data_IF_631604531412
#
_entry.id   IF_631604531412
#
_cell.length_a   1.000
_cell.length_b   1.000
_cell.length_c   1.000
_cell.angle_alpha   90.00
_cell.angle_beta   90.00
_cell.angle_gamma   90.00
#
_symmetry.space_group_name_H-M   'P 1'
#
loop_
_entity.id
_entity.type
_entity.pdbx_description
1 polymer ?
#
# COMPACT_ATOMS: atom_id res chain seq x y z
N UNK A 1 -13.95 5.52 14.43
CA UNK A 1 -14.69 5.42 15.54
C UNK A 1 -13.05 4.15 16.09
N UNK A 2 -12.67 4.81 17.22
CA UNK A 2 -11.13 4.24 17.69
C UNK A 2 -11.55 2.90 18.70
N UNK A 3 -11.78 1.42 18.38
CA UNK A 3 -12.09 0.59 19.56
C UNK A 3 -11.26 -0.63 19.45
N UNK A 4 -11.12 -1.03 20.67
CA UNK A 4 -10.38 -2.19 21.11
C UNK A 4 -10.95 -3.48 20.28
N UNK A 5 -10.09 -4.69 20.28
CA UNK A 5 -10.53 -5.62 19.63
C UNK A 5 -11.61 -6.56 20.02
N UNK A 6 -12.70 -6.77 19.60
CA UNK A 6 -13.68 -7.54 20.62
C UNK A 6 -13.29 -8.85 21.30
N UNK A 7 -12.02 -9.15 21.30
CA UNK A 7 -11.55 -10.16 22.07
C UNK A 7 -10.65 -9.70 23.16
N UNK A 8 -10.13 -8.02 23.25
CA UNK A 8 -9.36 -7.25 24.09
C UNK A 8 -8.56 -7.82 24.32
N UNK A 9 -7.39 -8.44 23.12
CA UNK A 9 -6.14 -8.88 22.95
C UNK A 9 -5.54 -7.68 21.93
N UNK A 10 -3.84 -7.80 22.82
CA UNK A 10 -3.29 -6.62 21.88
C UNK A 10 -2.37 -7.21 21.41
N UNK A 11 -0.93 -6.63 20.75
CA UNK A 11 0.30 -7.16 20.48
C UNK A 11 0.81 -5.68 20.50
N UNK A 12 2.31 -5.87 20.74
CA UNK A 12 3.67 -5.18 21.02
C UNK A 12 3.95 -5.12 19.57
N UNK A 13 4.56 -4.07 18.94
CA UNK A 13 5.44 -3.59 18.14
C UNK A 13 6.71 -3.23 18.58
N UNK A 14 7.69 -4.17 18.08
CA UNK A 14 8.95 -3.67 18.94
C UNK A 14 9.90 -2.84 17.54
N UNK A 15 10.80 -2.13 18.15
CA UNK A 15 11.87 -1.33 17.30
C UNK A 15 12.82 -2.43 16.51
N UNK A 16 13.03 -2.58 15.25
CA UNK A 16 13.99 -3.95 14.84
C UNK A 16 15.50 -3.48 14.79
N UNK A 17 15.87 -1.96 14.96
CA UNK A 17 17.33 -1.75 15.08
C UNK A 17 17.51 -1.68 16.49
N UNK A 18 16.39 -1.37 17.62
CA UNK A 18 16.62 -2.35 18.99
C UNK A 18 15.14 -2.85 19.58
N UNK A 19 15.24 -3.96 19.76
CA UNK A 19 14.28 -4.67 19.82
C UNK A 19 13.88 -4.94 21.53
N UNK A 20 14.35 -4.24 22.35
CA UNK A 20 14.38 -3.80 23.84
C UNK A 20 13.35 -2.39 23.58
N UNK A 21 13.34 -1.66 22.48
CA UNK A 21 12.12 -0.41 22.60
C UNK A 21 11.20 -1.11 21.70
N UNK A 22 9.97 -0.94 22.52
CA UNK A 22 8.71 -1.13 22.63
C UNK A 22 8.20 0.40 21.68
N UNK A 23 7.98 0.40 19.88
CA UNK A 23 7.34 0.80 19.72
C UNK A 23 5.76 1.60 19.85
N UNK A 24 5.22 1.14 19.98
CA UNK A 24 3.49 0.74 20.58
C UNK A 24 3.06 -0.51 20.48
N UNK A 25 2.02 -0.40 21.69
CA UNK A 25 0.91 -1.42 21.82
C UNK A 25 -0.39 -1.33 20.61
N UNK A 26 -0.82 -2.37 20.30
CA UNK A 26 -2.14 -2.11 19.08
C UNK A 26 -2.70 -3.52 19.61
N UNK A 27 -4.13 -2.94 19.10
CA UNK A 27 -5.46 -4.39 19.25
C UNK A 27 -5.25 -5.36 18.13
N UNK A 28 -5.21 -6.04 18.79
CA UNK A 28 -5.23 -7.57 17.67
C UNK A 28 -6.62 -7.80 17.55
N UNK A 29 -6.72 -7.36 16.24
CA UNK A 29 -8.37 -7.99 15.83
C UNK A 29 -8.36 -9.14 15.07
N UNK A 30 -9.63 -9.92 15.62
CA UNK A 30 -9.89 -11.21 14.70
C UNK A 30 -11.02 -11.53 13.40
N UNK A 31 -12.02 -12.10 13.35
CA UNK A 31 -12.31 -12.26 12.47
C UNK A 31 -13.75 -11.62 12.19
N UNK A 32 -14.37 -11.49 14.08
CA UNK A 32 -15.23 -10.36 14.45
C UNK A 32 -15.41 -9.17 13.94
N UNK A 33 -14.32 -8.77 14.30
CA UNK A 33 -13.45 -6.94 13.86
C UNK A 33 -13.79 -6.91 12.60
N UNK A 34 -13.30 -7.84 11.74
CA UNK A 34 -13.32 -7.91 10.18
C UNK A 34 -14.49 -7.77 9.46
N UNK A 35 -15.33 -8.45 10.27
CA UNK A 35 -17.04 -8.62 9.98
C UNK A 35 -17.80 -7.72 10.49
N UNK A 36 -17.87 -6.86 11.61
CA UNK A 36 -18.02 -5.45 11.85
C UNK A 36 -17.43 -4.27 11.04
N UNK A 37 -16.09 -4.50 10.51
CA UNK A 37 -15.75 -3.38 9.78
C UNK A 37 -16.21 -3.43 7.98
N UNK A 38 -16.55 -4.85 8.13
CA UNK A 38 -17.43 -4.99 6.32
C UNK A 38 -18.99 -4.16 6.21
N UNK A 39 -19.23 -4.58 7.40
CA UNK A 39 -20.70 -3.93 7.65
C UNK A 39 -20.61 -2.86 7.51
N UNK A 40 -20.20 -2.06 8.36
CA UNK A 40 -19.85 -0.38 8.37
C UNK A 40 -19.42 0.11 6.81
N UNK A 41 -18.96 -0.64 6.28
CA UNK A 41 -18.41 -0.37 5.13
C UNK A 41 -19.26 -0.34 3.83
N UNK A 42 -20.02 -1.47 3.88
CA UNK A 42 -21.29 -1.64 3.44
C UNK A 42 -22.30 -0.57 3.47
N UNK A 43 -22.55 -0.53 5.27
CA UNK A 43 -23.71 0.64 5.04
C UNK A 43 -23.55 1.91 4.76
N UNK A 44 -21.80 2.42 4.84
CA UNK A 44 -21.50 3.49 4.15
C UNK A 44 -21.44 3.94 2.65
N UNK A 45 -21.71 2.73 1.99
CA UNK A 45 -21.17 2.88 1.27
C UNK A 45 -22.32 3.59 -0.24
N UNK A 46 -23.71 3.58 -0.34
CA UNK A 46 -24.65 4.09 -0.44
C UNK A 46 -24.74 5.90 -0.45
N UNK A 47 -23.99 5.90 0.58
CA UNK A 47 -23.90 7.67 0.82
C UNK A 47 -22.33 8.09 0.10
N UNK A 48 -21.35 7.38 0.31
CA UNK A 48 -20.08 7.53 -0.42
C UNK A 48 -19.81 7.48 -1.72
N UNK A 49 -20.96 6.70 -2.67
CA UNK A 49 -20.82 6.44 -4.16
C UNK A 49 -21.81 7.97 -4.58
N UNK A 50 -22.81 8.31 -3.78
CA UNK A 50 -23.05 9.35 -4.69
C UNK A 50 -22.52 10.79 -3.98
N UNK A 51 -21.36 10.61 -3.23
CA UNK A 51 -20.43 11.66 -2.93
C UNK A 51 -20.15 12.01 -4.46
N UNK A 52 -19.63 13.50 -5.27
CA UNK A 52 -19.25 13.87 -6.02
C UNK A 52 -17.72 13.28 -6.17
N UNK A 53 -16.91 13.21 -7.02
CA UNK A 53 -15.26 12.91 -7.39
C UNK A 53 -14.39 14.14 -7.48
N UNK A 54 -15.13 14.98 -7.45
CA UNK A 54 -14.40 16.20 -6.81
C UNK A 54 -14.54 16.67 -5.44
N UNK A 55 -14.87 16.12 -4.98
CA UNK A 55 -15.56 16.46 -3.57
C UNK A 55 -14.86 15.20 -3.12
N UNK A 56 -14.67 14.09 -3.27
CA UNK A 56 -13.70 12.66 -2.48
C UNK A 56 -12.41 13.19 -2.95
N UNK A 57 -11.92 13.76 -4.23
CA UNK A 57 -10.69 14.56 -4.61
C UNK A 57 -10.22 15.31 -3.28
N UNK A 58 -11.23 16.18 -3.14
CA UNK A 58 -10.67 17.41 -1.86
C UNK A 58 -10.45 16.91 -0.50
N UNK A 59 -10.69 15.97 0.16
CA UNK A 59 -10.28 14.93 1.12
C UNK A 59 -9.21 14.02 1.02
N UNK A 60 -9.04 13.71 -0.17
CA UNK A 60 -7.71 13.33 -0.28
C UNK A 60 -6.26 14.65 -0.69
N UNK A 61 -6.63 15.31 -1.30
CA UNK A 61 -5.57 16.62 -1.12
C UNK A 61 -5.68 16.94 0.29
N UNK A 62 -6.63 16.90 1.81
CA UNK A 62 -6.32 17.50 3.00
C UNK A 62 -5.84 16.16 3.45
N UNK A 63 -6.01 15.60 2.91
CA UNK A 63 -5.08 14.24 3.76
C UNK A 63 -3.71 14.47 3.13
N UNK A 64 -3.64 14.80 2.22
CA UNK A 64 -1.75 15.06 1.59
C UNK A 64 -1.15 16.28 1.99
N UNK A 65 -1.95 16.93 3.00
CA UNK A 65 -1.66 18.47 3.52
C UNK A 65 -1.27 18.17 5.25
N UNK A 66 -2.80 16.95 5.64
CA UNK A 66 -1.94 16.58 6.94
C UNK A 66 -1.00 15.97 7.27
N UNK A 67 -0.88 14.74 6.16
CA UNK A 67 0.52 14.01 6.16
C UNK A 67 2.12 14.49 5.89
N UNK A 68 2.29 15.90 4.95
CA UNK A 68 3.04 16.72 4.67
C UNK A 68 3.21 17.35 5.68
N UNK A 69 2.62 18.25 6.57
CA UNK A 69 1.98 18.75 7.79
C UNK A 69 3.31 17.93 9.28
N UNK A 70 2.84 16.61 8.90
CA UNK A 70 3.41 15.87 10.34
C UNK A 70 4.68 14.89 9.49
N UNK A 71 5.62 15.54 8.49
CA UNK A 71 6.50 14.60 7.93
C UNK A 71 7.64 14.23 8.85
N UNK A 72 8.41 14.84 9.34
CA UNK A 72 8.99 14.75 10.66
C UNK A 72 8.89 13.62 11.54
N UNK A 73 7.54 13.75 12.32
CA UNK A 73 7.33 12.65 13.34
C UNK A 73 6.88 11.55 12.63
N UNK A 74 6.11 11.79 11.81
CA UNK A 74 5.38 10.23 11.02
C UNK A 74 7.14 9.45 10.16
N UNK A 75 8.36 10.55 9.80
CA UNK A 75 9.73 9.46 9.14
C UNK A 75 10.05 9.20 10.55
N UNK A 76 10.20 9.74 11.92
CA UNK A 76 10.50 8.83 12.95
C UNK A 76 10.21 7.97 13.14
N UNK A 77 8.82 7.66 13.54
CA UNK A 77 7.72 6.69 13.75
C UNK A 77 7.80 5.62 12.79
N UNK A 78 8.39 5.77 11.63
CA UNK A 78 8.48 4.80 9.98
C UNK A 78 9.69 4.07 10.64
N UNK A 79 10.87 5.08 10.71
CA UNK A 79 12.11 4.84 11.58
C UNK A 79 12.09 4.04 12.49
N UNK A 80 11.22 3.46 13.23
CA UNK A 80 11.41 2.83 14.58
C UNK A 80 10.24 2.03 14.71
N UNK A 81 9.61 1.80 13.72
CA UNK A 81 8.11 0.61 13.45
C UNK A 81 9.31 -0.28 12.01
N UNK A 82 9.84 0.24 11.38
CA UNK A 82 9.91 -0.68 10.06
C UNK A 82 11.49 -1.01 10.07
N UNK A 83 12.54 -0.24 10.73
CA UNK A 83 13.92 -0.51 10.55
C UNK A 83 14.51 1.00 9.40
N UNK A 84 14.01 0.88 8.14
CA UNK A 84 14.33 2.27 7.21
C UNK A 84 15.03 3.14 7.76
N UNK A 85 15.95 3.47 7.14
CA UNK A 85 16.60 5.02 7.60
C UNK A 85 16.05 6.21 7.83
N UNK A 86 15.87 7.00 8.11
CA UNK A 86 15.23 8.53 8.68
C UNK A 86 15.13 9.40 7.00
N UNK A 87 16.42 9.60 6.03
CA UNK A 87 16.05 9.45 4.60
C UNK A 87 15.01 8.99 4.31
N UNK A 88 15.35 7.39 4.24
CA UNK A 88 14.59 6.37 3.50
C UNK A 88 12.81 7.04 3.82
N UNK A 89 12.42 7.05 5.14
CA UNK A 89 11.30 7.28 5.86
C UNK A 89 10.66 8.64 4.88
N UNK A 90 11.58 9.56 5.05
CA UNK A 90 11.58 10.82 4.77
C UNK A 90 10.69 10.59 3.38
N UNK A 91 11.48 9.95 2.64
CA UNK A 91 11.14 9.59 0.82
C UNK A 91 10.01 9.27 0.87
N UNK A 92 9.25 8.34 1.50
CA UNK A 92 8.31 7.50 1.61
C UNK A 92 7.27 8.02 1.98
N UNK A 93 6.92 8.72 3.17
CA UNK A 93 5.92 10.26 3.42
C UNK A 93 5.76 10.72 2.08
N UNK A 94 7.02 11.53 1.91
CA UNK A 94 6.75 12.64 0.03
C UNK A 94 6.41 11.43 -0.41
N UNK A 95 6.38 10.47 -0.83
CA UNK A 95 6.13 9.60 -1.94
C UNK A 95 4.38 9.44 -1.85
N UNK A 96 3.80 9.50 -0.58
CA UNK A 96 2.62 9.06 -0.16
C UNK A 96 1.99 10.23 0.19
N UNK A 97 2.23 11.42 -0.07
CA UNK A 97 1.68 13.21 -0.37
C UNK A 97 1.42 13.13 -1.37
N UNK A 98 2.53 12.62 -2.65
CA UNK A 98 2.12 12.94 -3.85
C UNK A 98 1.11 11.81 -4.64
N UNK A 99 1.01 10.30 -3.98
CA UNK A 99 0.24 9.77 -4.26
C UNK A 99 -1.26 10.62 -4.08
N UNK A 100 -1.91 11.01 -3.32
CA UNK A 100 -2.66 11.43 -2.79
C UNK A 100 -3.04 12.57 -3.56
N UNK A 101 -2.07 13.92 -3.85
CA UNK A 101 -2.38 14.81 -4.41
C UNK A 101 -2.64 14.64 -6.44
N UNK A 102 -2.24 13.35 -6.57
CA UNK A 102 -2.11 12.72 -8.24
C UNK A 102 -3.86 12.42 -7.97
N UNK A 103 -3.94 11.60 -7.31
CA UNK A 103 -5.55 11.07 -7.33
C UNK A 103 -6.20 11.93 -6.89
N UNK A 104 -6.15 13.42 -5.70
CA UNK A 104 -7.08 14.15 -5.52
C UNK A 104 -7.26 14.91 -7.45
N UNK A 105 -5.93 14.72 -8.20
CA UNK A 105 -5.99 15.56 -8.95
C UNK A 105 -7.07 14.95 -10.30
N UNK A 106 -6.63 13.30 -10.47
CA UNK A 106 -7.50 12.47 -11.07
C UNK A 106 -8.94 12.59 -10.59
N UNK A 107 -9.52 13.02 -9.81
CA UNK A 107 -10.99 13.12 -9.09
C UNK A 107 -11.99 13.86 -10.23
N UNK A 108 -10.77 14.78 -11.10
CA UNK A 108 -11.71 15.60 -12.16
C UNK A 108 -11.86 14.72 -13.47
N UNK A 109 -10.77 13.99 -13.95
CA UNK A 109 -11.10 13.36 -14.54
C UNK A 109 -12.17 11.69 -14.38
N UNK A 110 -12.41 11.18 -13.80
CA UNK A 110 -13.35 10.16 -13.54
C UNK A 110 -14.77 10.48 -14.28
N UNK A 111 -15.06 10.11 -15.42
CA UNK A 111 -16.34 10.18 -16.27
C UNK A 111 -16.36 9.12 -17.10
N UNK A 112 -17.09 9.26 -18.09
CA UNK A 112 -17.51 7.91 -18.68
C UNK A 112 -16.99 8.37 -20.55
N UNK A 113 -17.39 7.59 -21.74
CA UNK A 113 -17.11 7.88 -23.28
C UNK A 113 -18.43 7.54 -24.05
N UNK A 114 -18.87 8.99 -24.65
CA UNK A 114 -19.48 8.93 -25.60
C UNK A 114 -19.27 8.43 -26.85
N UNK A 115 -19.35 7.26 -27.32
CA UNK A 115 -19.68 6.83 -28.10
C UNK A 115 -20.90 6.92 -29.78
N UNK A 116 -19.99 6.45 -30.95
CA UNK A 116 -21.02 6.76 -32.26
C UNK A 116 -22.07 5.23 -31.89
N UNK A 117 -23.42 5.92 -32.11
CA UNK A 117 -24.78 5.34 -32.38
C UNK A 117 -25.20 4.80 -34.22
N UNK A 118 -25.28 3.79 -34.61
CA UNK A 118 -25.60 3.46 -35.65
C UNK A 118 -26.85 3.63 -35.92
N UNK A 119 -28.26 3.59 -34.95
CA UNK A 119 -29.01 4.22 -35.07
C UNK A 119 -29.46 5.78 -34.95
N UNK A 120 -30.42 6.45 -35.45
CA UNK A 120 -30.20 8.13 -35.85
C UNK A 120 -31.43 7.91 -34.01
N UNK A 121 -31.70 9.62 -33.56
CA UNK A 121 -31.86 9.47 -32.70
C UNK A 121 -31.78 8.87 -31.36
N UNK A 122 -30.20 8.40 -31.06
CA UNK A 122 -29.95 7.58 -30.04
C UNK A 122 -28.96 8.21 -29.42
N UNK A 123 -28.57 8.27 -28.11
CA UNK A 123 -27.24 8.73 -27.60
C UNK A 123 -26.81 7.36 -26.83
N UNK A 124 -25.76 6.39 -27.01
CA UNK A 124 -24.56 5.92 -26.71
C UNK A 124 -23.50 6.27 -25.63
N UNK A 125 -23.71 6.07 -24.28
CA UNK A 125 -22.39 6.20 -23.62
C UNK A 125 -22.68 5.53 -22.58
N UNK A 126 -21.00 5.12 -22.06
CA UNK A 126 -20.28 4.43 -20.81
C UNK A 126 -20.40 5.51 -19.81
N UNK A 127 -20.08 4.79 -18.40
CA UNK A 127 -20.16 5.27 -17.25
C UNK A 127 -19.00 4.48 -16.42
N UNK A 128 -18.04 4.78 -15.69
CA UNK A 128 -18.02 4.25 -14.53
C UNK A 128 -17.92 4.19 -13.35
N UNK A 129 -18.80 2.98 -12.19
CA UNK A 129 -19.20 3.29 -11.46
C UNK A 129 -18.38 2.32 -10.50
N UNK A 130 -18.21 2.97 -8.79
CA UNK A 130 -17.43 1.86 -7.89
C UNK A 130 -18.45 0.56 -7.97
N UNK A 131 -17.34 -0.17 -7.32
CA UNK A 131 -17.10 -1.53 -7.36
C UNK A 131 -18.14 -1.93 -5.93
N UNK A 132 -17.92 -1.23 -4.85
CA UNK A 132 -18.36 -1.39 -3.39
C UNK A 132 -17.59 -1.33 -2.20
N UNK A 133 -17.86 -2.67 -1.52
CA UNK A 133 -16.85 -2.66 -0.60
C UNK A 133 -15.25 -3.03 -1.30
N UNK A 134 -14.12 -2.74 -1.00
CA UNK A 134 -12.95 -3.14 -1.25
C UNK A 134 -12.21 -3.30 -0.22
N UNK A 135 -11.54 -4.93 -0.01
CA UNK A 135 -10.41 -4.98 1.00
C UNK A 135 -9.27 -4.80 0.38
N UNK A 136 -8.27 -4.17 1.11
CA UNK A 136 -7.20 -4.06 1.04
C UNK A 136 -5.96 -5.03 1.85
N UNK A 137 -5.01 -5.84 1.68
CA UNK A 137 -4.00 -6.32 2.36
C UNK A 137 -2.59 -5.91 1.94
N UNK A 138 -1.87 -5.24 2.99
CA UNK A 138 -0.78 -4.34 2.33
C UNK A 138 0.15 -5.07 3.37
N UNK A 139 1.54 -4.73 2.59
CA UNK A 139 2.75 -5.60 3.70
C UNK A 139 3.69 -4.71 4.32
N UNK A 140 4.41 -4.84 5.17
CA UNK A 140 5.14 -4.18 6.08
C UNK A 140 6.40 -2.97 5.30
N UNK A 141 6.63 -3.84 4.31
CA UNK A 141 8.14 -2.61 4.25
C UNK A 141 7.68 -1.14 3.66
N UNK A 142 6.58 -0.89 2.91
CA UNK A 142 6.26 0.37 2.96
C UNK A 142 4.76 0.69 3.02
N UNK A 143 4.71 0.47 4.82
CA UNK A 143 3.55 0.98 5.39
C UNK A 143 3.09 2.07 5.34
N UNK A 144 3.34 2.91 4.11
CA UNK A 144 2.13 4.25 4.38
C UNK A 144 2.12 4.35 2.77
N UNK A 145 2.95 4.47 1.54
CA UNK A 145 2.66 4.57 0.39
C UNK A 145 2.35 3.22 -0.72
N UNK A 146 2.53 1.92 0.11
CA UNK A 146 1.95 1.24 -0.35
C UNK A 146 0.19 1.25 -0.32
N UNK A 147 -0.40 1.22 0.76
CA UNK A 147 -1.92 1.52 1.52
C UNK A 147 -2.34 3.13 0.57
N UNK A 148 -1.31 3.93 0.53
CA UNK A 148 -1.60 5.07 0.21
C UNK A 148 -2.08 4.97 -1.69
N UNK A 149 -1.04 4.17 -2.29
CA UNK A 149 -1.57 3.74 -3.99
C UNK A 149 -2.85 2.96 -3.68
N UNK A 150 -2.96 2.14 -2.75
CA UNK A 150 -4.17 1.63 -3.07
C UNK A 150 -5.66 2.10 -2.36
N UNK A 151 -5.67 3.19 -1.38
CA UNK A 151 -6.58 3.91 -0.80
C UNK A 151 -6.88 4.67 -1.70
N UNK A 152 -6.36 5.58 -2.33
CA UNK A 152 -6.00 6.68 -2.92
C UNK A 152 -7.33 6.85 -4.57
N UNK A 153 -7.20 5.24 -5.19
CA UNK A 153 -7.85 5.20 -6.12
C UNK A 153 -9.31 4.20 -5.78
N UNK A 154 -9.02 3.49 -4.51
CA UNK A 154 -10.40 3.28 -4.28
C UNK A 154 -11.57 4.29 -3.64
N UNK A 155 -11.12 4.84 -3.42
CA UNK A 155 -11.63 5.81 -2.29
C UNK A 155 -12.37 7.16 -3.32
N UNK A 156 -11.24 7.52 -4.07
CA UNK A 156 -11.66 8.55 -5.10
C UNK A 156 -12.53 8.18 -6.33
N UNK A 157 -12.53 6.59 -6.71
CA UNK A 157 -13.57 6.16 -7.38
C UNK A 157 -14.95 6.08 -6.45
N UNK A 158 -14.92 5.96 -5.25
CA UNK A 158 -16.36 6.40 -4.10
C UNK A 158 -16.56 4.43 -4.03
N UNK A 159 -15.47 3.99 -3.86
CA UNK A 159 -15.70 2.84 -3.60
C UNK A 159 -15.40 2.79 -1.35
N UNK A 160 -15.85 2.11 -0.94
CA UNK A 160 -15.96 2.20 0.48
C UNK A 160 -14.64 0.96 1.03
N UNK A 161 -13.67 1.36 1.99
CA UNK A 161 -12.11 0.28 2.20
C UNK A 161 -12.28 -0.49 3.67
N UNK A 162 -12.20 -1.79 3.43
CA UNK A 162 -11.68 -2.23 4.53
C UNK A 162 -10.09 -2.73 4.80
N UNK A 163 -9.10 -2.09 5.21
CA UNK A 163 -8.01 -2.43 4.98
C UNK A 163 -7.18 -3.30 6.22
N UNK A 164 -6.65 -4.19 5.64
CA UNK A 164 -5.77 -4.89 7.07
C UNK A 164 -3.89 -4.93 6.38
N UNK A 165 -3.48 -3.90 7.31
CA UNK A 165 -2.07 -3.62 7.62
C UNK A 165 -1.59 -4.88 8.03
N UNK A 166 -0.06 -4.94 7.50
CA UNK A 166 1.05 -6.20 8.17
C UNK A 166 0.91 -6.18 9.59
N UNK A 167 0.87 -6.84 10.44
CA UNK A 167 1.06 -6.52 12.12
C UNK A 167 2.13 -6.29 12.67
N UNK A 168 3.16 -6.43 11.13
CA UNK A 168 4.59 -6.06 11.47
C UNK A 168 4.79 -4.69 11.55
N UNK A 169 4.31 -4.04 10.95
CA UNK A 169 3.92 -2.43 10.51
C UNK A 169 2.90 -1.78 10.85
N UNK A 170 1.95 -1.42 11.92
CA UNK A 170 0.92 -1.00 11.55
C UNK A 170 0.49 0.17 11.54
N UNK A 171 1.43 1.49 12.56
CA UNK A 171 1.62 2.73 13.03
C UNK A 171 1.32 2.88 11.82
N UNK A 172 1.72 3.15 10.55
CA UNK A 172 1.57 4.40 9.43
C UNK A 172 0.21 4.06 8.92
N UNK A 173 -0.03 2.64 8.84
CA UNK A 173 -1.80 2.53 8.17
C UNK A 173 -2.92 3.17 9.48
N UNK A 174 -2.53 3.28 10.58
CA UNK A 174 -3.30 4.06 11.65
C UNK A 174 -3.24 5.52 11.87
N UNK A 175 -1.94 5.89 11.46
CA UNK A 175 -1.59 7.16 11.13
C UNK A 175 -2.43 8.34 10.03
N UNK A 176 -2.53 7.31 8.85
CA UNK A 176 -2.85 7.38 7.66
C UNK A 176 -4.76 7.44 7.94
N UNK A 177 -4.85 6.75 8.82
CA UNK A 177 -6.53 6.66 8.91
C UNK A 177 -7.01 7.48 10.09
N UNK A 178 -6.07 8.10 10.85
CA UNK A 178 -6.05 9.41 11.64
C UNK A 178 -6.14 10.83 10.75
N UNK A 179 -5.39 10.63 9.76
CA UNK A 179 -5.00 11.92 8.91
C UNK A 179 -6.59 11.73 8.15
N UNK A 180 -7.20 10.78 7.64
CA UNK A 180 -8.32 10.60 6.89
C UNK A 180 -9.60 11.18 8.22
N UNK A 181 -9.92 11.00 9.30
CA UNK A 181 -10.42 11.23 10.01
C UNK A 181 -10.70 12.33 10.10
N UNK A 182 -9.62 13.24 10.34
CA UNK A 182 -9.36 14.67 10.48
C UNK A 182 -9.83 15.58 8.85
N UNK A 183 -9.23 14.69 7.92
CA UNK A 183 -10.07 15.63 6.31
C UNK A 183 -11.42 15.39 6.44
N UNK A 184 -12.27 14.82 7.56
CA UNK A 184 -13.66 14.73 7.05
C UNK A 184 -14.18 13.78 6.46
N UNK A 185 -13.25 12.65 6.44
CA UNK A 185 -14.14 11.03 5.91
C UNK A 185 -15.40 11.00 6.35
N UNK A 186 -16.42 10.73 6.10
CA UNK A 186 -17.53 10.00 6.30
C UNK A 186 -17.46 8.50 7.28
N UNK A 187 -18.14 8.18 7.91
CA UNK A 187 -18.08 7.11 9.18
C UNK A 187 -17.76 5.69 8.49
N UNK A 188 -17.46 4.95 8.24
CA UNK A 188 -17.40 3.50 7.56
C UNK A 188 -17.16 3.49 6.31
N UNK A 189 -16.72 4.59 5.66
CA UNK A 189 -16.10 4.61 4.57
C UNK A 189 -14.63 4.11 4.72
N UNK A 190 -13.83 4.22 5.79
CA UNK A 190 -12.07 3.55 5.88
C UNK A 190 -12.52 2.97 7.00
N UNK A 191 -12.62 1.82 7.07
CA UNK A 191 -12.30 0.80 8.34
C UNK A 191 -10.96 0.24 8.31
N UNK A 192 -9.80 0.18 9.41
CA UNK A 192 -8.91 -0.37 9.64
C UNK A 192 -8.50 -1.56 10.54
N UNK A 193 -8.65 -2.61 9.96
CA UNK A 193 -8.22 -4.08 11.43
C UNK A 193 -7.22 -4.34 11.47
N UNK A 194 -6.15 -3.72 12.19
CA UNK A 194 -5.11 -4.75 12.69
C UNK A 194 -5.50 -5.99 13.52
N UNK A 195 -4.58 -7.24 12.49
CA UNK A 195 -4.85 -8.70 12.81
C UNK A 195 -3.96 -9.53 12.52
N UNK A 196 -4.43 -10.73 12.63
CA UNK A 196 -3.60 -11.87 12.03
C UNK A 196 -4.08 -11.78 10.14
N UNK A 197 -3.19 -12.63 9.13
CA UNK A 197 -3.37 -13.44 8.12
C UNK A 197 -4.80 -14.36 7.66
N UNK A 198 -4.92 -15.30 8.71
CA UNK A 198 -5.60 -16.36 8.92
C UNK A 198 -6.80 -15.76 9.18
N UNK A 199 -7.09 -14.73 10.53
CA UNK A 199 -8.86 -14.31 11.28
C UNK A 199 -8.91 -13.24 10.14
N UNK A 200 -7.90 -12.32 10.00
CA UNK A 200 -8.78 -10.86 9.04
C UNK A 200 -8.70 -10.83 7.63
N UNK A 201 -7.43 -11.89 7.18
CA UNK A 201 -7.52 -11.85 5.99
C UNK A 201 -8.41 -12.76 5.24
N UNK A 202 -8.27 -14.17 6.13
CA UNK A 202 -9.55 -14.88 5.39
C UNK A 202 -10.91 -14.27 5.56
N UNK A 203 -11.17 -14.01 6.38
CA UNK A 203 -12.37 -12.36 6.39
C UNK A 203 -12.76 -11.79 5.47
N UNK A 204 -11.69 -11.10 4.66
CA UNK A 204 -12.27 -10.20 3.99
C UNK A 204 -11.66 -11.01 2.11
N UNK A 205 -10.88 -11.92 2.36
CA UNK A 205 -10.94 -13.19 0.96
C UNK A 205 -12.22 -13.97 0.86
N UNK A 206 -12.98 -14.23 1.53
CA UNK A 206 -13.91 -15.40 1.90
C UNK A 206 -15.41 -14.53 1.88
N UNK A 207 -15.84 -12.94 2.77
CA UNK A 207 -17.24 -12.25 3.08
C UNK A 207 -17.62 -11.87 1.33
N UNK A 208 -19.23 -12.55 1.05
CA UNK A 208 -19.50 -12.16 0.09
C UNK A 208 -19.78 -10.53 -0.50
N UNK A 209 -19.94 -10.07 0.88
CA UNK A 209 -20.11 -8.09 0.86
C UNK A 209 -18.92 -7.69 -0.16
N UNK A 210 -17.55 -8.16 0.26
CA UNK A 210 -16.52 -7.75 -0.79
C UNK A 210 -16.41 -8.31 -1.67
N UNK A 211 -16.68 -6.90 -2.84
CA UNK A 211 -16.48 -7.00 -4.47
C UNK A 211 -15.09 -6.72 -5.07
N UNK A 212 -14.50 -6.54 -4.74
CA UNK A 212 -12.88 -6.71 -4.69
C UNK A 212 -11.88 -6.39 -3.80
N UNK A 213 -10.42 -7.14 -4.00
CA UNK A 213 -9.10 -7.21 -3.08
C UNK A 213 -8.42 -7.08 -3.85
N UNK A 214 -7.57 -6.09 -3.32
CA UNK A 214 -6.07 -5.40 -3.43
C UNK A 214 -5.02 -5.95 -2.42
N UNK A 215 -4.31 -7.19 -2.95
CA UNK A 215 -3.42 -7.63 -2.07
C UNK A 215 -1.81 -7.02 -2.50
N UNK A 216 -1.11 -6.75 -2.03
CA UNK A 216 0.76 -6.97 -1.83
C UNK A 216 1.51 -7.84 -0.74
N UNK A 217 2.47 -8.55 -1.27
CA UNK A 217 2.64 -9.60 -0.08
C UNK A 217 3.91 -10.17 -0.82
N UNK A 218 3.68 -11.27 -0.37
CA UNK A 218 4.20 -13.09 -1.21
C UNK A 218 3.68 -13.74 -2.03
N UNK A 219 4.32 -13.98 -3.03
CA UNK A 219 3.58 -15.18 -3.88
C UNK A 219 2.74 -16.40 -2.99
N UNK A 220 3.01 -16.76 -2.29
CA UNK A 220 2.33 -17.91 -1.62
C UNK A 220 1.42 -17.85 -1.41
N UNK A 221 1.42 -16.67 -0.23
CA UNK A 221 0.00 -15.58 0.34
C UNK A 221 -0.95 -15.33 -0.94
N UNK A 222 -0.16 -14.29 -1.91
CA UNK A 222 -1.11 -13.72 -2.70
C UNK A 222 -2.08 -14.98 -3.32
N UNK A 223 -1.31 -16.36 -4.02
CA UNK A 223 -2.21 -17.11 -4.67
C UNK A 223 -3.09 -17.51 -3.90
N UNK A 224 -2.52 -18.19 -2.26
CA UNK A 224 -3.64 -18.87 -1.51
C UNK A 224 -5.08 -17.98 -1.73
N UNK A 225 -4.95 -16.91 -1.61
CA UNK A 225 -6.07 -16.03 -1.05
C UNK A 225 -6.79 -15.59 -2.73
N UNK A 226 -5.76 -15.02 -3.62
CA UNK A 226 -6.59 -15.59 -5.30
C UNK A 226 -7.40 -16.54 -5.17
N UNK A 227 -7.16 -17.76 -5.12
CA UNK A 227 -7.91 -19.30 -5.03
C UNK A 227 -8.76 -19.44 -4.37
N UNK A 228 -8.94 -18.65 -2.76
CA UNK A 228 -10.15 -18.03 -1.85
C UNK A 228 -11.23 -17.15 -2.89
N UNK A 229 -10.72 -16.43 -3.77
CA UNK A 229 -11.45 -15.17 -4.37
C UNK A 229 -11.96 -15.78 -5.84
N UNK A 230 -11.57 -16.70 -6.20
CA UNK A 230 -11.77 -17.40 -7.50
C UNK A 230 -13.74 -17.61 -7.78
N UNK A 231 -13.73 -18.54 -6.53
CA UNK A 231 -15.46 -19.03 -6.60
C UNK A 231 -16.39 -18.23 -6.90
N UNK A 232 -16.15 -16.80 -5.79
CA UNK A 232 -17.05 -16.04 -6.06
C UNK A 232 -16.72 -14.97 -7.26
N UNK A 233 -15.86 -15.24 -8.21
CA UNK A 233 -14.82 -13.90 -9.58
C UNK A 233 -15.32 -12.73 -8.90
N UNK A 234 -14.15 -12.56 -7.34
CA UNK A 234 -14.34 -11.70 -6.73
C UNK A 234 -12.98 -10.70 -7.17
N UNK A 235 -13.12 -9.62 -8.10
CA UNK A 235 -12.24 -8.93 -8.78
C UNK A 235 -10.99 -8.96 -7.51
N UNK A 236 -9.82 -9.14 -8.31
CA UNK A 236 -8.83 -9.45 -7.98
C UNK A 236 -7.23 -8.56 -8.36
N UNK A 237 -6.21 -7.63 -7.45
CA UNK A 237 -4.81 -7.37 -7.51
C UNK A 237 -4.09 -7.56 -7.03
N UNK A 238 -2.92 -8.50 -7.21
CA UNK A 238 -2.17 -9.53 -6.49
C UNK A 238 -0.74 -8.55 -7.19
N UNK A 239 -0.15 -7.64 -6.06
CA UNK A 239 1.63 -7.35 -6.49
C UNK A 239 2.23 -8.38 -5.33
N UNK A 240 3.01 -9.90 -5.75
CA UNK A 240 3.20 -10.63 -5.59
C UNK A 240 4.88 -10.95 -5.48
N UNK A 241 5.43 -9.89 -5.52
CA UNK A 241 7.21 -9.79 -5.66
C UNK A 241 7.88 -9.48 -6.96
N UNK A 242 9.15 -10.07 -7.05
CA UNK A 242 10.20 -10.18 -8.07
C UNK A 242 10.93 -10.80 -8.43
N UNK A 243 12.01 -10.94 -9.12
CA UNK A 243 13.38 -11.38 -9.55
C UNK A 243 14.17 -10.51 -10.72
N UNK A 244 14.04 -9.25 -10.18
CA UNK A 244 14.48 -8.02 -10.73
C UNK A 244 15.33 -8.35 -11.45
N UNK A 245 16.02 -8.56 -12.74
CA UNK A 245 17.34 -8.81 -13.29
C UNK A 245 17.66 -7.01 -13.98
N UNK A 246 19.25 -6.77 -13.50
CA UNK A 246 19.61 -5.61 -13.79
C UNK A 246 21.03 -6.21 -14.98
N UNK A 247 20.92 -5.92 -16.40
CA UNK A 247 21.67 -6.29 -17.37
C UNK A 247 23.10 -5.80 -17.69
N UNK A 248 24.24 -6.33 -17.78
CA UNK A 248 25.29 -5.27 -17.62
C UNK A 248 25.72 -5.77 -18.77
N UNK A 249 25.86 -5.16 -20.10
CA UNK A 249 26.31 -5.12 -21.34
C UNK A 249 28.14 -4.82 -21.19
N UNK A 250 28.98 -5.29 -22.00
CA UNK A 250 30.57 -4.90 -22.27
C UNK A 250 30.79 -3.50 -22.85
N UNK A 251 29.41 -2.62 -22.95
CA UNK A 251 29.88 -1.32 -22.94
C UNK A 251 29.72 -0.82 -22.65
N UNK A 252 28.81 -0.97 -21.05
CA UNK A 252 27.96 0.27 -20.23
C UNK A 252 29.38 0.42 -19.47
N UNK A 253 28.60 1.53 -18.91
CA UNK A 253 29.76 2.47 -17.88
C UNK A 253 29.58 1.63 -17.05
N UNK A 254 30.25 0.71 -16.21
CA UNK A 254 30.64 -0.50 -15.45
C UNK A 254 30.97 0.27 -14.33
N UNK A 255 31.16 1.60 -13.97
CA UNK A 255 31.24 2.44 -12.51
C UNK A 255 30.14 2.74 -12.13
N UNK A 256 29.66 3.59 -13.17
CA UNK A 256 27.85 3.78 -12.90
C UNK A 256 26.92 2.62 -12.95
N UNK A 257 26.88 1.44 -13.28
CA UNK A 257 26.00 0.16 -13.55
C UNK A 257 26.52 -0.66 -12.08
N UNK A 258 27.72 -0.75 -11.80
CA UNK A 258 27.55 -1.18 -9.91
C UNK A 258 27.56 -0.16 -9.46
N UNK A 259 26.85 1.28 -9.16
CA UNK A 259 26.62 1.92 -8.16
C UNK A 259 24.99 1.87 -8.29
N UNK A 260 24.53 1.86 -9.34
CA UNK A 260 23.04 1.77 -9.94
C UNK A 260 23.04 0.35 -9.21
N UNK A 261 23.36 -0.86 -9.37
CA UNK A 261 23.19 -1.91 -9.00
C UNK A 261 22.96 -2.25 -7.48
N UNK A 262 24.31 -1.45 -6.92
CA UNK A 262 24.50 -1.64 -5.41
C UNK A 262 23.42 -0.43 -4.81
N UNK A 263 22.63 0.49 -5.62
CA UNK A 263 21.76 1.48 -4.68
C UNK A 263 20.72 0.18 -4.78
N UNK A 264 19.81 -0.10 -5.57
CA UNK A 264 18.80 -0.87 -6.47
C UNK A 264 18.91 -2.08 -5.31
N UNK A 265 19.52 -2.77 -4.86
CA UNK A 265 19.83 -4.26 -4.49
C UNK A 265 19.96 -4.15 -3.14
N UNK A 266 20.34 -2.31 -2.63
CA UNK A 266 21.20 -2.28 -0.92
C UNK A 266 20.23 -1.46 -0.36
N UNK A 267 19.50 -0.18 -1.18
CA UNK A 267 18.34 0.34 -0.63
C UNK A 267 17.38 -0.42 0.19
N UNK A 268 16.56 0.36 1.25
CA UNK A 268 15.59 -0.39 2.24
C UNK A 268 16.25 -1.57 2.59
N UNK A 269 17.55 -1.52 2.54
CA UNK A 269 17.72 -3.27 2.92
C UNK A 269 18.03 -4.33 2.04
N UNK A 270 17.26 -3.83 0.59
CA UNK A 270 16.74 -4.50 0.06
C UNK A 270 15.42 -5.47 -0.14
N UNK A 271 14.64 -4.98 1.00
CA UNK A 271 13.19 -5.27 1.19
C UNK A 271 12.31 -4.64 -0.17
N UNK A 272 12.71 -4.61 -1.40
CA UNK A 272 11.50 -3.83 -2.18
C UNK A 272 11.46 -4.77 -3.03
N UNK A 273 10.16 -4.91 -3.90
CA UNK A 273 9.40 -5.91 -4.38
C UNK A 273 10.22 -5.74 -5.99
N UNK A 274 10.73 -4.27 -6.30
CA UNK A 274 11.22 -4.25 -7.30
C UNK A 274 13.11 -3.88 -6.88
N UNK A 275 13.26 -4.39 -6.05
CA UNK A 275 14.82 -4.55 -6.05
C UNK A 275 15.45 -5.57 -6.56
N UNK A 276 16.41 -5.20 -7.42
CA UNK A 276 17.61 -5.60 -7.72
C UNK A 276 18.62 -6.75 -7.33
N UNK A 277 17.52 -7.99 -7.11
CA UNK A 277 18.30 -9.07 -6.54
C UNK A 277 19.27 -10.15 -7.80
N UNK A 278 19.38 -9.92 -8.69
CA UNK A 278 19.94 -10.28 -9.84
C UNK A 278 20.73 -9.81 -11.08
N UNK A 279 22.00 -9.45 -11.18
CA UNK A 279 22.80 -8.92 -11.50
C UNK A 279 23.04 -10.10 -13.34
N UNK A 280 23.04 -9.43 -14.05
CA UNK A 280 23.64 -10.41 -15.54
C UNK A 280 24.43 -9.54 -16.20
N UNK A 281 25.99 -10.30 -16.50
CA UNK A 281 26.98 -9.23 -16.62
C UNK A 281 27.19 -9.82 -17.91
N UNK A 282 27.74 -9.49 -18.84
CA UNK A 282 28.59 -9.81 -20.48
C UNK A 282 30.00 -10.90 -19.74
N UNK A 283 30.03 -11.79 -20.22
CA UNK A 283 31.34 -12.23 -19.45
C UNK A 283 32.61 -11.74 -19.67
N UNK A 284 32.81 -10.94 -20.40
CA UNK A 284 34.08 -10.05 -21.14
C UNK A 284 34.29 -8.97 -19.85
N UNK A 285 32.96 -8.55 -19.38
CA UNK A 285 33.45 -7.58 -17.74
C UNK A 285 32.94 -7.93 -16.85
N UNK A 286 32.67 -9.35 -16.49
CA UNK A 286 32.17 -9.83 -15.35
C UNK A 286 32.95 -9.55 -13.99
N UNK A 287 34.31 -9.85 -14.28
CA UNK A 287 35.56 -9.95 -13.25
C UNK A 287 35.61 -8.43 -12.89
N UNK A 288 35.51 -7.17 -13.46
CA UNK A 288 35.68 -5.87 -13.28
C UNK A 288 34.47 -5.64 -12.76
N UNK A 289 32.96 -5.89 -13.49
CA UNK A 289 32.01 -5.46 -12.74
C UNK A 289 31.84 -5.99 -11.46
N UNK A 290 32.15 -6.99 -11.02
CA UNK A 290 32.60 -7.66 -9.88
C UNK A 290 32.96 -6.90 -8.61
N UNK A 291 34.52 -6.78 -8.87
CA UNK A 291 35.17 -5.39 -7.86
C UNK A 291 34.65 -4.33 -7.60
N UNK A 292 33.93 -3.75 -8.80
CA UNK A 292 34.02 -2.26 -8.62
C UNK A 292 32.26 -2.63 -7.73
N UNK A 293 31.52 -3.54 -7.98
CA UNK A 293 29.85 -4.04 -6.98
C UNK A 293 30.58 -4.23 -5.45
N UNK A 294 31.76 -4.59 -5.38
CA UNK A 294 32.31 -5.45 -3.91
C UNK A 294 32.63 -3.88 -3.46
N UNK A 295 33.35 -2.93 -4.32
CA UNK A 295 33.20 -1.85 -3.61
C UNK A 295 32.74 -0.90 -2.78
N UNK A 296 31.23 -1.04 -3.89
CA UNK A 296 30.48 -0.10 -3.06
C UNK A 296 29.00 -1.20 -2.30
N UNK A 297 29.48 -2.07 -2.04
CA UNK A 297 29.16 -3.13 -0.78
C UNK A 297 29.75 -2.78 0.40
N UNK A 298 31.09 -2.74 0.07
CA UNK A 298 32.00 -2.15 1.19
C UNK A 298 31.50 -0.82 1.91
N UNK A 299 31.37 0.12 0.71
CA UNK A 299 31.20 1.74 1.53
C UNK A 299 30.12 1.72 2.32
N UNK A 300 29.44 0.42 2.75
CA UNK A 300 28.13 0.69 3.10
C UNK A 300 28.35 0.49 4.72
N UNK A 301 27.29 1.56 5.71
CA UNK A 301 27.59 1.69 7.35
C UNK A 301 26.11 1.38 7.25
N UNK A 302 26.31 0.22 8.13
CA UNK A 302 24.98 -0.40 8.70
C UNK A 302 25.13 -0.14 10.39
N UNK A 303 24.13 0.07 10.80
CA UNK A 303 23.84 1.01 11.95
C UNK A 303 22.85 2.06 12.01
N UNK A 304 22.33 2.42 13.31
CA UNK A 304 21.15 3.50 13.17
C UNK A 304 22.40 4.77 13.63
#
# INVERSE_FOLDING_TARGET
>A
KWVPAESGDTFVNSNPADTREEVTEYAKGGRTDAQAAIEAAEKAFPGWRATTAPTRGKILSAVANIIAGRQAELAELLCREEGKTKVEAGMEIGRTVDIFRFFAGMSYTIGGTVVPHDLPNNMLYTKREPLGVVALITPWNFPIALPAWKLAPALVSGNTVVMKPATMAPAMALEMAKAFEEAGLPKGVLNVVVGSGKEVGDELATNPVVQALSFTGSHEIGHGIYQQLAPRMTRAQMEMGGKNPTIVLADADLDLAAKLVAMAGFMMTGQVCTATSRAVVEEKVADEFTEKLMAEAKSRNVGN
#
